data_IF_124998417333
#
_entry.id   IF_124998417333
#
_cell.length_a   1.000
_cell.length_b   1.000
_cell.length_c   1.000
_cell.angle_alpha   90.00
_cell.angle_beta   90.00
_cell.angle_gamma   90.00
#
_symmetry.space_group_name_H-M   'P 1'
#
loop_
_entity.id
_entity.type
_entity.pdbx_description
1 polymer ?
#
# COMPACT_ATOMS: atom_id res chain seq x y z
N UNK A 1 28.50 -10.74 10.51
CA UNK A 1 27.63 -9.93 11.64
C UNK A 1 27.32 -10.41 12.24
N UNK A 2 26.87 -9.70 13.59
CA UNK A 2 26.80 -11.02 14.38
C UNK A 2 25.04 -10.43 14.42
N UNK A 3 24.07 -11.42 14.82
CA UNK A 3 22.29 -11.21 14.52
C UNK A 3 21.77 -9.99 15.44
N UNK A 4 22.30 -9.63 16.67
CA UNK A 4 22.19 -8.57 17.45
C UNK A 4 22.75 -7.45 17.18
N UNK A 5 23.76 -7.51 15.92
CA UNK A 5 23.71 -6.36 15.17
C UNK A 5 23.39 -5.83 14.00
N UNK A 6 22.63 -6.89 14.06
CA UNK A 6 21.31 -6.55 12.75
C UNK A 6 20.46 -6.28 13.40
N UNK A 7 19.57 -6.60 14.36
CA UNK A 7 18.55 -5.85 15.12
C UNK A 7 18.86 -5.01 14.91
N UNK A 8 19.56 -4.46 15.93
CA UNK A 8 19.77 -3.01 16.40
C UNK A 8 19.61 -2.01 15.08
N UNK A 9 20.55 -2.46 14.39
CA UNK A 9 20.52 -1.53 13.27
C UNK A 9 19.41 -1.25 12.02
N UNK A 10 18.38 -2.55 11.96
CA UNK A 10 17.04 -2.51 11.61
C UNK A 10 16.28 -1.18 12.30
N UNK A 11 16.65 -1.52 14.10
CA UNK A 11 16.19 -0.68 14.66
C UNK A 11 16.08 0.74 14.86
N UNK A 12 17.43 0.82 14.62
CA UNK A 12 18.20 2.55 14.52
C UNK A 12 18.07 2.91 13.22
N UNK A 13 17.52 2.18 11.98
CA UNK A 13 17.29 2.37 10.78
C UNK A 13 15.72 3.11 10.71
N UNK A 14 14.85 1.94 11.75
CA UNK A 14 13.39 2.59 11.36
C UNK A 14 13.55 3.55 12.82
N UNK A 15 13.68 4.13 13.42
CA UNK A 15 13.99 5.51 14.11
C UNK A 15 14.32 6.52 13.96
N UNK A 16 15.13 6.53 13.15
CA UNK A 16 15.63 7.33 12.15
C UNK A 16 14.48 7.81 10.82
N UNK A 17 13.30 6.89 10.50
CA UNK A 17 12.34 7.77 9.69
C UNK A 17 11.45 8.54 10.26
N UNK A 18 11.36 9.42 9.47
CA UNK A 18 10.60 10.81 9.28
C UNK A 18 9.65 10.37 8.90
N UNK A 19 8.39 9.85 8.68
CA UNK A 19 7.14 9.81 8.84
C UNK A 19 6.20 10.97 8.31
N UNK A 20 5.44 11.46 7.24
CA UNK A 20 4.60 12.29 6.99
C UNK A 20 3.23 11.99 7.14
N UNK A 21 2.24 12.57 8.02
CA UNK A 21 1.07 12.63 7.85
C UNK A 21 0.24 13.18 6.71
N UNK A 22 -0.24 12.22 5.87
CA UNK A 22 -1.28 12.20 4.49
C UNK A 22 -2.25 11.95 4.67
N UNK A 23 -3.56 12.62 3.77
CA UNK A 23 -4.55 12.30 4.02
C UNK A 23 -4.53 11.43 2.44
N UNK A 24 -4.85 10.00 2.84
CA UNK A 24 -4.38 9.20 1.55
C UNK A 24 -5.76 8.93 0.95
N UNK A 25 -6.72 9.55 0.83
CA UNK A 25 -8.09 9.70 -0.47
C UNK A 25 -7.67 11.21 -1.32
N UNK A 26 -7.32 12.06 -0.20
CA UNK A 26 -6.85 13.23 -0.99
C UNK A 26 -6.16 13.90 -1.85
N UNK A 27 -4.92 13.28 -1.01
CA UNK A 27 -3.68 13.79 -1.01
C UNK A 27 -2.64 12.99 -1.54
N UNK A 28 -2.77 11.62 -1.62
CA UNK A 28 -1.56 10.69 -2.41
C UNK A 28 -2.36 9.58 -2.81
N UNK A 29 -3.37 8.85 -2.07
CA UNK A 29 -3.43 7.50 -3.77
C UNK A 29 -4.60 7.60 -4.38
N UNK A 30 -5.60 8.71 -3.64
CA UNK A 30 -7.23 9.10 -4.69
C UNK A 30 -7.01 7.20 -4.75
N UNK A 31 -7.95 7.07 -6.19
CA UNK A 31 -8.18 5.33 -6.45
C UNK A 31 -7.37 4.70 -6.87
N UNK A 32 -6.02 4.85 -6.61
CA UNK A 32 -5.28 4.23 -6.96
C UNK A 32 -4.86 3.03 -6.01
N UNK A 33 -4.63 1.90 -6.69
CA UNK A 33 -4.74 0.89 -5.76
C UNK A 33 -3.44 0.26 -4.05
N UNK A 34 -3.58 0.30 -3.00
CA UNK A 34 -2.88 -0.40 -2.21
C UNK A 34 -3.29 -1.25 -1.87
N UNK A 35 -2.22 -2.15 -1.06
CA UNK A 35 -2.59 -3.29 -0.29
C UNK A 35 -2.53 -3.42 0.59
N UNK A 36 -3.45 -3.83 1.54
CA UNK A 36 -2.95 -4.25 3.09
C UNK A 36 -2.66 -5.18 3.51
N UNK A 37 -1.60 -4.77 4.39
CA UNK A 37 -0.99 -6.49 4.83
C UNK A 37 -1.87 -6.97 6.12
N UNK A 38 -2.15 -8.59 6.04
CA UNK A 38 -3.22 -8.79 6.50
C UNK A 38 -3.21 -9.14 8.28
N UNK A 39 -1.66 -9.79 8.16
CA UNK A 39 -1.69 -9.78 9.36
C UNK A 39 -1.78 -8.40 10.66
N UNK A 40 -1.24 -7.09 10.16
CA UNK A 40 -1.41 -5.94 10.28
C UNK A 40 -2.77 -5.76 10.83
N UNK A 41 -3.43 -5.93 9.39
CA UNK A 41 -4.78 -5.54 9.50
C UNK A 41 -5.60 -6.48 11.10
N UNK A 42 -5.26 -7.84 10.69
CA UNK A 42 -5.98 -8.12 12.37
C UNK A 42 -5.43 -7.73 13.26
N UNK A 43 -4.10 -7.75 13.66
CA UNK A 43 -3.72 -7.49 15.12
C UNK A 43 -4.37 -6.15 15.27
N UNK A 44 -4.01 -4.76 14.33
CA UNK A 44 -5.01 -3.62 14.95
C UNK A 44 -5.80 -3.73 15.07
N UNK A 45 -7.39 -4.77 14.21
CA UNK A 45 -8.56 -4.58 14.73
C UNK A 45 -9.21 -5.48 16.11
N UNK A 46 -8.06 -6.63 16.26
CA UNK A 46 -8.10 -6.92 17.51
C UNK A 46 -7.78 -6.18 18.97
N UNK A 47 -6.63 -5.31 18.76
CA UNK A 47 -6.01 -4.40 19.47
C UNK A 47 -7.17 -3.59 19.85
N UNK A 48 -7.80 -2.82 18.76
CA UNK A 48 -8.38 -1.76 18.70
C UNK A 48 -9.99 -1.92 19.28
N UNK A 49 -10.22 -3.27 19.13
CA UNK A 49 -11.88 -3.69 19.56
C UNK A 49 -11.55 -4.06 20.87
N UNK A 50 -10.48 -4.46 21.06
CA UNK A 50 -10.23 -5.09 22.21
C UNK A 50 -10.73 -6.61 22.77
N UNK A 51 -10.64 -6.96 21.36
CA UNK A 51 -11.31 -8.62 21.40
C UNK A 51 -10.46 -9.76 22.51
N UNK A 52 -11.04 -10.15 23.46
CA UNK A 52 -10.73 -11.47 23.50
C UNK A 52 -10.86 -12.93 23.24
N UNK A 53 -9.70 -12.97 22.84
CA UNK A 53 -9.76 -14.40 22.17
C UNK A 53 -9.23 -15.22 23.32
N UNK A 54 -8.76 -15.41 24.55
CA UNK A 54 -8.23 -16.02 25.05
C UNK A 54 -9.30 -16.58 26.47
N UNK A 55 -10.00 -16.09 26.63
CA UNK A 55 -10.92 -17.07 27.26
C UNK A 55 -12.29 -17.45 26.59
N UNK A 56 -12.78 -16.02 25.77
CA UNK A 56 -14.67 -16.12 25.67
C UNK A 56 -14.51 -16.38 24.28
N UNK A 57 -13.27 -16.44 23.58
CA UNK A 57 -12.99 -16.93 21.84
C UNK A 57 -13.61 -15.42 21.38
N UNK A 58 -14.03 -14.49 21.56
CA UNK A 58 -15.20 -13.44 20.67
C UNK A 58 -14.73 -13.28 19.10
N UNK A 59 -14.87 -14.75 18.57
CA UNK A 59 -14.43 -14.62 17.15
C UNK A 59 -15.27 -13.84 16.46
N UNK A 60 -16.80 -13.70 16.39
CA UNK A 60 -17.39 -12.94 15.81
C UNK A 60 -17.46 -11.35 16.12
N UNK A 61 -17.13 -11.15 17.30
CA UNK A 61 -15.99 -9.67 17.47
C UNK A 61 -14.91 -9.25 16.35
N UNK A 62 -14.49 -10.27 16.64
CA UNK A 62 -12.98 -10.03 15.88
C UNK A 62 -13.47 -10.22 14.04
N UNK A 63 -14.41 -10.71 13.88
CA UNK A 63 -15.09 -10.80 12.44
C UNK A 63 -15.68 -8.96 12.42
N UNK A 64 -16.29 -8.72 12.82
CA UNK A 64 -17.11 -7.38 13.08
C UNK A 64 -16.21 -6.31 13.10
N UNK A 65 -15.18 -6.50 13.90
CA UNK A 65 -13.88 -5.69 14.13
C UNK A 65 -13.68 -5.44 12.22
N UNK A 66 -12.81 -6.36 11.78
CA UNK A 66 -12.51 -6.06 10.59
C UNK A 66 -13.19 -5.75 9.44
N UNK A 67 -14.58 -6.03 9.58
CA UNK A 67 -15.45 -5.74 8.60
C UNK A 67 -15.67 -4.23 8.72
N UNK A 68 -15.43 -3.25 9.99
CA UNK A 68 -15.92 -2.34 10.16
C UNK A 68 -14.89 -1.19 9.65
N UNK A 69 -13.50 -1.87 9.87
CA UNK A 69 -12.32 -0.61 9.56
C UNK A 69 -12.44 -0.83 7.71
N UNK A 70 -12.99 -2.03 7.38
CA UNK A 70 -13.00 -2.04 5.78
C UNK A 70 -13.82 -1.40 4.70
N UNK A 71 -14.86 -1.58 5.64
CA UNK A 71 -16.55 -0.62 5.50
C UNK A 71 -15.88 0.56 5.68
N UNK A 72 -15.40 1.36 6.60
CA UNK A 72 -14.73 2.77 6.43
C UNK A 72 -13.63 2.95 5.58
N UNK A 73 -13.26 2.23 4.97
CA UNK A 73 -12.33 2.52 4.05
C UNK A 73 -12.70 2.59 2.81
N UNK A 74 -13.99 1.85 2.51
CA UNK A 74 -14.69 1.47 0.90
C UNK A 74 -15.52 2.61 1.12
N UNK A 75 -16.19 3.23 2.31
CA UNK A 75 -17.36 4.28 2.45
C UNK A 75 -16.46 5.46 1.75
N UNK A 76 -14.67 5.30 1.74
CA UNK A 76 -14.37 6.88 1.57
C UNK A 76 -13.41 6.16 0.04
N UNK A 77 -13.93 5.39 -0.35
CA UNK A 77 -13.55 4.91 -1.85
C UNK A 77 -12.29 4.83 -2.18
N UNK A 78 -11.81 4.09 -1.05
CA UNK A 78 -10.52 3.73 -0.91
C UNK A 78 -10.26 2.22 -1.75
N UNK A 79 -9.44 1.77 -2.93
CA UNK A 79 -8.96 0.90 -3.57
C UNK A 79 -8.02 -0.34 -2.93
N UNK A 80 -8.11 -0.88 -2.55
CA UNK A 80 -7.29 -2.07 -1.84
C UNK A 80 -7.05 -3.28 -2.15
N UNK A 81 -6.38 -4.17 -1.71
CA UNK A 81 -6.18 -5.29 -2.08
C UNK A 81 -5.34 -6.15 -0.45
N UNK A 82 -6.07 -7.15 0.11
CA UNK A 82 -5.31 -7.42 1.21
C UNK A 82 -4.83 -8.75 0.98
N UNK A 83 -3.44 -8.69 1.29
CA UNK A 83 -2.41 -9.68 1.27
C UNK A 83 -1.92 -10.16 2.68
N UNK A 84 -2.09 -11.81 2.62
CA UNK A 84 -1.92 -12.39 3.72
C UNK A 84 -0.64 -13.30 3.24
N UNK A 85 0.25 -13.26 4.25
CA UNK A 85 1.66 -14.18 4.12
C UNK A 85 1.66 -15.58 5.27
N UNK A 86 1.97 -16.66 4.84
CA UNK A 86 2.23 -17.91 5.65
C UNK A 86 3.26 -17.76 6.25
N UNK A 87 4.75 -17.19 5.61
CA UNK A 87 5.50 -17.06 7.35
C UNK A 87 5.32 -16.09 7.73
N UNK A 88 3.73 -15.29 7.71
CA UNK A 88 3.71 -14.02 9.33
C UNK A 88 2.59 -14.61 10.03
N UNK A 89 1.99 -15.78 9.78
CA UNK A 89 0.64 -16.54 10.32
C UNK A 89 0.84 -16.22 12.25
N UNK A 90 2.60 -16.65 12.20
CA UNK A 90 2.62 -15.88 13.96
C UNK A 90 2.26 -14.42 14.56
N UNK A 91 2.39 -13.92 13.72
CA UNK A 91 2.62 -12.23 13.86
C UNK A 91 1.29 -11.92 14.66
N UNK A 92 -0.07 -12.35 14.57
CA UNK A 92 -0.97 -12.30 15.53
C UNK A 92 -1.06 -12.90 16.61
N UNK A 93 -0.30 -13.79 17.13
CA UNK A 93 -0.38 -14.96 18.06
C UNK A 93 0.42 -13.94 18.96
N UNK A 94 -0.02 -13.67 20.18
CA UNK A 94 0.81 -13.27 21.61
C UNK A 94 2.15 -13.79 21.88
N UNK A 95 2.93 -13.36 22.01
CA UNK A 95 4.54 -13.98 22.87
C UNK A 95 4.13 -15.38 23.45
N UNK A 96 3.45 -15.08 24.33
CA UNK A 96 3.07 -16.08 25.32
C UNK A 96 2.27 -16.97 25.14
N UNK A 97 1.92 -16.77 23.99
CA UNK A 97 0.63 -17.72 23.73
C UNK A 97 1.42 -18.60 22.36
N UNK A 98 2.11 -18.20 21.54
CA UNK A 98 2.89 -19.60 20.12
C UNK A 98 2.64 -20.38 20.75
N UNK A 99 2.73 -21.21 21.48
CA UNK A 99 2.85 -22.79 21.80
C UNK A 99 1.92 -23.20 22.46
N UNK A 100 0.90 -22.69 22.76
CA UNK A 100 -0.10 -22.90 23.68
C UNK A 100 -1.64 -22.80 22.65
N UNK A 101 -2.76 -23.33 23.59
CA UNK A 101 -4.17 -23.86 23.16
C UNK A 101 -4.57 -22.12 22.63
N UNK A 102 -4.20 -21.35 23.52
CA UNK A 102 -4.24 -19.57 23.30
C UNK A 102 -3.61 -19.77 21.72
N UNK A 103 -2.49 -19.88 21.29
CA UNK A 103 -1.98 -19.74 20.38
C UNK A 103 -2.97 -19.80 19.14
N UNK A 104 -3.48 -21.26 19.03
CA UNK A 104 -4.49 -21.97 17.88
C UNK A 104 -5.49 -21.53 18.25
N UNK A 105 -6.14 -20.60 19.18
CA UNK A 105 -7.57 -20.00 18.42
C UNK A 105 -6.96 -18.50 18.16
N UNK A 106 -6.06 -17.77 18.03
CA UNK A 106 -5.20 -16.50 16.85
C UNK A 106 -5.04 -17.09 15.82
N UNK A 107 -4.76 -18.28 15.28
CA UNK A 107 -4.37 -18.97 14.05
C UNK A 107 -5.61 -19.10 13.25
N UNK A 108 -6.76 -20.14 14.08
CA UNK A 108 -7.93 -19.98 13.60
C UNK A 108 -9.03 -19.33 13.20
N UNK A 109 -9.03 -18.10 14.07
CA UNK A 109 -9.49 -16.43 13.86
C UNK A 109 -8.84 -16.18 12.57
N UNK A 110 -7.65 -16.36 12.18
CA UNK A 110 -7.28 -16.11 11.35
C UNK A 110 -7.58 -16.75 9.98
N UNK A 111 -7.69 -18.27 9.99
CA UNK A 111 -8.16 -18.68 9.25
C UNK A 111 -9.41 -18.63 8.73
N UNK A 112 -10.15 -18.27 9.52
CA UNK A 112 -11.69 -18.37 9.41
C UNK A 112 -11.92 -16.74 8.81
N UNK A 113 -10.98 -15.67 9.09
CA UNK A 113 -11.07 -14.50 8.20
C UNK A 113 -11.09 -14.46 6.65
N UNK A 114 -9.68 -15.47 6.47
CA UNK A 114 -9.22 -15.08 5.36
C UNK A 114 -10.45 -15.79 4.61
N UNK A 115 -11.17 -17.41 5.09
CA UNK A 115 -12.34 -18.02 4.33
C UNK A 115 -13.10 -17.07 4.22
N UNK A 116 -13.66 -16.59 5.22
CA UNK A 116 -14.68 -15.85 5.16
C UNK A 116 -15.14 -14.57 3.95
N UNK A 117 -13.94 -13.71 4.23
CA UNK A 117 -13.56 -12.35 3.23
C UNK A 117 -13.60 -13.21 1.84
N UNK A 118 -12.85 -14.30 1.40
CA UNK A 118 -12.63 -15.11 0.01
C UNK A 118 -14.32 -15.41 -0.28
N UNK A 119 -15.10 -15.78 0.57
CA UNK A 119 -16.40 -16.61 0.30
C UNK A 119 -17.32 -15.30 0.39
N UNK A 120 -16.89 -13.99 0.91
CA UNK A 120 -18.06 -12.89 0.57
C UNK A 120 -17.92 -12.06 -0.88
N UNK A 121 -18.79 -12.07 -1.32
CA UNK A 121 -18.72 -11.69 -2.86
C UNK A 121 -17.85 -9.99 -2.58
N UNK A 122 -17.05 -9.66 -2.62
CA UNK A 122 -16.01 -8.60 -1.90
C UNK A 122 -15.70 -7.78 -3.38
N UNK A 123 -15.56 -6.50 -3.54
CA UNK A 123 -15.06 -6.07 -4.53
C UNK A 123 -13.62 -5.77 -4.38
N UNK A 124 -12.98 -6.58 -3.53
CA UNK A 124 -11.50 -6.46 -3.48
C UNK A 124 -10.91 -7.80 -2.95
N UNK A 125 -9.53 -8.16 -3.53
CA UNK A 125 -8.87 -9.35 -3.71
C UNK A 125 -8.77 -9.81 -2.43
N UNK A 126 -8.68 -10.97 -1.71
CA UNK A 126 -7.82 -11.82 -0.46
C UNK A 126 -7.09 -12.51 -1.46
N UNK A 127 -5.90 -12.62 -0.82
CA UNK A 127 -4.69 -12.80 -1.76
C UNK A 127 -3.78 -13.54 -0.36
N UNK A 128 -3.33 -14.70 -0.66
CA UNK A 128 -2.62 -15.53 0.16
C UNK A 128 -1.38 -16.07 -0.29
N UNK A 129 -0.29 -15.41 0.21
CA UNK A 129 1.01 -16.18 -0.36
C UNK A 129 1.78 -16.58 0.43
N UNK A 130 3.23 -17.30 0.19
CA UNK A 130 4.28 -18.00 0.54
C UNK A 130 4.92 -16.97 1.69
N UNK A 131 5.87 -15.62 1.46
CA UNK A 131 5.98 -14.89 1.71
C UNK A 131 6.18 -13.14 0.80
N UNK A 132 6.83 -12.04 1.40
CA UNK A 132 6.38 -11.24 0.55
C UNK A 132 7.79 -11.42 -0.77
N UNK A 133 8.42 -11.94 -0.21
CA UNK A 133 9.62 -12.22 -1.08
C UNK A 133 9.65 -13.13 -2.61
N UNK A 134 8.37 -13.85 -2.05
CA UNK A 134 8.02 -14.90 -3.35
C UNK A 134 7.59 -14.48 -4.57
N UNK A 135 7.60 -15.09 -5.54
CA UNK A 135 7.94 -14.71 -6.53
C UNK A 135 6.26 -14.26 -7.06
N UNK A 136 5.06 -15.04 -6.87
CA UNK A 136 3.78 -14.45 -6.70
C UNK A 136 3.55 -13.42 -6.58
N UNK A 137 4.32 -12.85 -5.35
CA UNK A 137 3.79 -11.54 -4.98
C UNK A 137 4.26 -10.52 -5.21
N UNK A 138 5.95 -10.51 -5.43
CA UNK A 138 6.56 -9.75 -6.96
C UNK A 138 5.97 -9.48 -7.49
N UNK A 139 5.50 -10.61 -8.84
CA UNK A 139 4.50 -10.37 -9.58
C UNK A 139 3.37 -9.52 -9.62
N UNK A 140 2.63 -10.06 -8.73
CA UNK A 140 1.32 -9.39 -7.97
C UNK A 140 1.53 -8.47 -8.05
N UNK A 141 2.46 -7.36 -6.86
CA UNK A 141 3.32 -6.04 -6.83
C UNK A 141 3.26 -5.04 -8.06
N UNK A 142 3.91 -5.77 -8.66
CA UNK A 142 4.53 -5.48 -9.76
C UNK A 142 3.75 -5.20 -11.21
N UNK A 143 2.84 -5.42 -11.35
CA UNK A 143 1.69 -6.13 -12.36
C UNK A 143 0.37 -5.16 -12.33
N UNK A 144 0.15 -4.55 -10.91
CA UNK A 144 -0.81 -4.38 -10.59
C UNK A 144 -1.31 -2.93 -10.02
N UNK A 145 0.58 -2.39 -10.09
CA UNK A 145 0.64 -0.81 -9.81
C UNK A 145 -0.16 -0.49 -8.15
N UNK A 146 0.27 -1.58 -7.58
CA UNK A 146 0.29 -1.48 -5.97
C UNK A 146 0.96 -0.26 -5.58
N UNK A 147 0.68 0.71 -5.12
CA UNK A 147 0.75 2.13 -4.77
C UNK A 147 2.43 2.32 -3.21
N UNK A 148 1.12 1.33 -2.58
CA UNK A 148 1.72 1.45 -1.01
C UNK A 148 0.67 0.42 -0.09
N UNK A 149 2.16 -0.32 1.17
CA UNK A 149 1.11 -1.28 1.15
C UNK A 149 0.90 -0.38 2.86
N UNK A 150 -0.29 -0.58 3.74
CA UNK A 150 -0.98 -0.40 4.90
C UNK A 150 -0.56 -1.76 6.02
N UNK A 151 0.48 -0.79 7.26
CA UNK A 151 1.26 -2.35 7.96
C UNK A 151 1.64 -1.84 9.69
N UNK A 152 1.16 -2.54 10.41
CA UNK A 152 1.76 -2.16 11.75
C UNK A 152 3.12 -2.23 12.03
N UNK A 153 3.70 -1.00 13.01
CA UNK A 153 5.22 -1.08 12.67
C UNK A 153 5.79 -1.49 13.92
N UNK A 154 4.76 -2.67 14.89
CA UNK A 154 4.99 -2.68 15.72
C UNK A 154 5.81 -2.30 17.31
N UNK A 155 5.09 -1.36 17.29
CA UNK A 155 5.28 0.04 18.29
C UNK A 155 4.90 -0.71 19.55
N UNK A 156 3.54 -1.35 19.54
CA UNK A 156 3.37 -2.10 21.12
C UNK A 156 2.98 -3.84 21.14
N UNK A 157 4.26 -4.06 19.95
CA UNK A 157 4.52 -5.35 20.45
C UNK A 157 5.79 -6.01 21.09
N UNK A 158 5.70 -7.56 21.02
CA UNK A 158 7.30 -8.01 21.69
C UNK A 158 8.14 -7.72 20.51
N UNK A 159 9.65 -7.59 21.43
CA UNK A 159 10.98 -6.96 20.48
C UNK A 159 10.65 -8.25 19.28
N UNK A 160 10.63 -9.37 18.85
CA UNK A 160 10.54 -9.82 18.23
C UNK A 160 9.68 -9.93 17.19
N UNK A 161 8.61 -9.85 17.09
CA UNK A 161 7.34 -9.48 16.27
C UNK A 161 7.66 -7.80 16.03
N UNK A 162 8.01 -7.11 16.65
CA UNK A 162 8.80 -5.43 15.88
C UNK A 162 9.60 -5.60 15.04
N UNK A 163 10.62 -5.92 15.25
CA UNK A 163 11.72 -6.96 14.63
C UNK A 163 11.20 -7.51 13.10
N UNK A 164 10.64 -8.49 13.18
CA UNK A 164 9.37 -9.01 12.15
C UNK A 164 8.53 -8.12 11.34
N UNK A 165 8.18 -6.90 11.76
CA UNK A 165 7.18 -6.00 11.07
C UNK A 165 7.90 -4.90 10.39
N UNK A 166 9.11 -4.03 11.68
CA UNK A 166 9.92 -3.16 10.74
C UNK A 166 10.82 -4.01 9.66
N UNK A 167 11.12 -5.33 9.78
CA UNK A 167 11.78 -5.80 8.67
C UNK A 167 10.86 -6.05 7.53
N UNK A 168 9.60 -6.02 7.37
CA UNK A 168 8.64 -6.09 6.48
C UNK A 168 8.66 -4.94 5.91
N UNK A 169 8.28 -3.77 6.80
CA UNK A 169 8.62 -2.26 6.02
C UNK A 169 9.79 -1.93 5.45
N UNK A 170 11.15 -2.10 5.91
CA UNK A 170 11.94 -2.54 5.48
C UNK A 170 12.13 -2.70 3.78
N UNK A 171 11.49 -4.24 4.12
CA UNK A 171 11.20 -4.75 2.59
C UNK A 171 10.18 -4.27 1.12
N UNK A 172 9.19 -3.61 1.99
CA UNK A 172 8.44 -2.86 1.21
C UNK A 172 9.44 -1.48 0.49
N UNK A 173 9.80 -0.96 1.93
CA UNK A 173 10.06 0.51 1.38
C UNK A 173 11.51 0.45 0.40
N UNK A 174 12.42 -0.60 0.13
CA UNK A 174 13.38 -1.42 -0.67
C UNK A 174 12.80 -1.78 -2.57
N UNK A 175 11.67 -2.30 -2.04
CA UNK A 175 11.18 -2.38 -3.22
C UNK A 175 10.26 -1.37 -3.60
N UNK A 176 10.82 -0.36 -3.27
CA UNK A 176 9.71 0.47 -4.17
C UNK A 176 8.81 1.29 -3.65
N UNK A 177 8.07 1.17 -2.96
CA UNK A 177 6.76 1.30 -2.37
C UNK A 177 6.51 2.58 -1.52
N UNK A 178 5.75 2.93 -0.87
CA UNK A 178 5.70 3.21 0.69
C UNK A 178 5.06 2.62 1.76
N UNK A 179 4.85 2.92 2.78
CA UNK A 179 4.47 2.29 3.55
C UNK A 179 3.99 3.28 4.70
N UNK A 180 2.53 2.71 4.28
CA UNK A 180 1.55 3.45 5.83
C UNK A 180 1.08 2.50 6.53
N UNK A 181 1.21 3.33 7.66
CA UNK A 181 1.18 2.97 9.27
C UNK A 181 -0.57 2.75 9.49
N UNK A 182 -0.61 1.51 9.83
CA UNK A 182 -2.07 1.34 10.20
C UNK A 182 -2.51 1.61 11.29
N UNK A 183 -1.08 1.69 12.49
CA UNK A 183 -1.72 2.26 14.23
C UNK A 183 -1.79 3.70 14.18
N UNK A 184 -1.71 4.42 12.89
CA UNK A 184 -1.80 5.88 13.04
C UNK A 184 -3.34 6.36 12.05
N UNK A 185 -3.98 5.67 12.04
CA UNK A 185 -5.24 5.90 11.43
C UNK A 185 -5.97 7.01 11.72
N UNK A 186 -6.51 7.88 11.22
CA UNK A 186 -7.19 9.23 11.85
C UNK A 186 -8.39 9.74 10.81
N UNK A 187 -9.49 9.04 11.59
CA UNK A 187 -10.65 9.65 10.10
C UNK A 187 -11.16 11.25 10.96
N UNK A 188 -11.40 11.89 9.38
CA UNK A 188 -12.20 13.06 9.50
C UNK A 188 -13.06 13.14 8.67
N UNK A 189 -14.17 13.15 8.96
CA UNK A 189 -15.41 13.15 7.70
C UNK A 189 -15.23 12.03 6.69
N UNK A 190 -14.92 12.76 5.59
CA UNK A 190 -14.94 11.74 4.55
C UNK A 190 -12.97 11.68 4.20
N UNK A 191 -12.14 12.20 4.90
CA UNK A 191 -10.38 11.96 4.69
C UNK A 191 -10.51 10.72 5.80
N UNK A 192 -9.19 9.96 5.56
CA UNK A 192 -8.33 9.42 6.14
C UNK A 192 -6.60 9.59 6.29
N UNK A 193 -5.81 10.09 7.45
CA UNK A 193 -4.89 10.77 7.57
C UNK A 193 -4.39 9.66 8.21
N UNK A 194 -3.16 8.96 7.21
CA UNK A 194 -2.18 8.12 8.08
C UNK A 194 -0.57 8.46 8.09
N UNK A 195 0.27 8.22 8.91
CA UNK A 195 1.79 8.29 8.85
C UNK A 195 2.22 7.62 7.98
N UNK A 196 2.73 8.03 6.78
CA UNK A 196 3.19 7.76 5.46
C UNK A 196 4.91 7.37 5.17
N UNK A 197 5.38 6.35 5.88
CA UNK A 197 7.33 5.82 5.72
C UNK A 197 7.40 6.34 3.80
N UNK A 198 8.11 6.73 3.32
CA UNK A 198 8.96 6.94 2.08
C UNK A 198 10.00 6.74 2.24
N UNK A 199 10.80 5.58 1.32
CA UNK A 199 12.04 5.37 1.02
C UNK A 199 12.80 6.70 1.21
N UNK A 200 13.69 7.18 1.99
CA UNK A 200 14.40 7.93 1.77
C UNK A 200 15.93 6.96 0.75
N UNK A 201 16.96 7.57 0.14
CA UNK A 201 17.97 6.83 -0.55
C UNK A 201 18.86 6.71 -0.41
N UNK A 202 19.15 6.76 1.31
CA UNK A 202 19.82 6.65 1.86
C UNK A 202 20.16 4.78 2.45
N UNK A 203 20.38 4.60 1.59
CA UNK A 203 20.67 3.24 1.45
C UNK A 203 21.52 2.31 2.82
N UNK A 204 21.60 1.97 3.79
CA UNK A 204 22.61 1.37 5.14
C UNK A 204 23.00 0.08 4.24
N UNK A 205 22.82 -0.47 3.59
CA UNK A 205 23.09 -1.51 2.66
C UNK A 205 23.12 -1.00 1.29
N UNK A 206 24.47 -0.87 0.72
CA UNK A 206 24.78 -0.48 -0.87
C UNK A 206 24.31 -1.27 -1.54
N UNK A 207 22.85 -1.17 -2.82
CA UNK A 207 23.14 -0.96 -3.92
C UNK A 207 22.01 -0.43 -4.57
N UNK A 208 22.41 0.96 -5.51
CA UNK A 208 20.99 1.60 -5.88
C UNK A 208 20.51 0.48 -7.15
N UNK A 209 19.93 -0.31 -7.14
CA UNK A 209 18.75 -0.88 -7.41
C UNK A 209 17.58 -0.36 -8.47
N UNK A 210 18.31 0.61 -9.42
CA UNK A 210 17.86 1.61 -10.51
C UNK A 210 16.40 0.15 -10.65
N UNK A 211 15.12 0.84 -11.08
CA UNK A 211 14.47 0.19 -11.83
C UNK A 211 14.82 0.01 -13.12
N UNK A 212 14.18 -1.60 -13.55
CA UNK A 212 14.37 -2.09 -15.16
C UNK A 212 14.11 -0.93 -15.82
N UNK A 213 13.02 0.19 -15.56
CA UNK A 213 12.93 1.45 -16.24
C UNK A 213 14.17 2.06 -16.15
N UNK A 214 14.62 2.78 -15.22
CA UNK A 214 15.88 3.69 -14.83
C UNK A 214 16.99 3.03 -15.54
N UNK A 215 17.10 1.85 -15.54
CA UNK A 215 18.22 0.98 -16.07
C UNK A 215 18.71 1.12 -17.65
N UNK A 216 16.92 0.90 -17.92
CA UNK A 216 17.24 1.31 -19.42
C UNK A 216 17.36 2.70 -20.04
N UNK A 217 16.78 3.73 -19.10
CA UNK A 217 16.90 5.04 -19.79
C UNK A 217 18.01 5.95 -19.46
N UNK A 218 19.25 5.14 -18.91
CA UNK A 218 20.83 5.18 -18.51
C UNK A 218 21.22 4.22 -19.30
N UNK A 219 20.69 3.18 -19.99
CA UNK A 219 21.83 2.28 -20.79
C UNK A 219 21.41 3.06 -22.36
N UNK A 220 20.55 3.65 -22.14
CA UNK A 220 20.16 4.58 -24.00
C UNK A 220 20.88 5.78 -24.04
N UNK A 221 20.64 7.24 -22.49
CA UNK A 221 21.69 7.85 -23.11
C UNK A 221 22.86 7.75 -22.77
N UNK A 222 23.47 6.58 -22.21
CA UNK A 222 24.92 6.08 -22.59
C UNK A 222 25.09 5.42 -23.79
N UNK A 223 24.15 5.01 -24.32
CA UNK A 223 24.83 4.26 -25.95
C UNK A 223 24.54 5.94 -26.73
N UNK A 224 23.52 6.59 -26.54
CA UNK A 224 23.46 7.58 -27.56
C UNK A 224 24.53 9.03 -27.49
N UNK A 225 25.33 8.98 -25.70
CA UNK A 225 26.20 10.00 -26.17
C UNK A 225 27.16 9.27 -26.80
N UNK A 226 27.55 7.94 -26.54
CA UNK A 226 29.05 7.22 -27.00
C UNK A 226 28.84 7.17 -28.94
N UNK A 227 27.65 7.17 -29.58
CA UNK A 227 27.34 7.33 -30.75
C UNK A 227 26.78 8.28 -31.35
N UNK A 228 27.22 9.46 -30.18
CA UNK A 228 27.33 11.40 -31.00
C UNK A 228 28.73 11.20 -30.49
N UNK A 229 29.63 10.70 -29.54
CA UNK A 229 31.13 10.89 -29.78
C UNK A 229 31.44 10.29 -30.69
N UNK A 230 31.22 9.02 -31.32
CA UNK A 230 32.01 8.34 -32.28
C UNK A 230 31.49 9.19 -33.53
N UNK A 231 31.13 9.75 -34.01
CA UNK A 231 30.15 11.18 -34.95
C UNK A 231 31.04 12.44 -34.86
N UNK A 232 31.79 12.77 -33.75
CA UNK A 232 33.18 13.55 -33.52
C UNK A 232 32.67 14.80 -33.38
N UNK A 233 31.46 15.11 -32.74
CA UNK A 233 31.52 16.08 -31.20
C UNK A 233 30.40 15.90 -30.38
N UNK A 234 29.85 16.20 -29.43
CA UNK A 234 28.84 16.13 -28.70
C UNK A 234 28.27 17.77 -28.94
N UNK A 235 27.18 17.74 -28.99
CA UNK A 235 26.71 18.86 -29.35
C UNK A 235 26.17 19.61 -28.20
N UNK A 236 25.77 21.00 -27.78
CA UNK A 236 24.78 21.33 -26.60
C UNK A 236 23.15 20.83 -26.95
N UNK A 237 23.23 20.15 -27.90
CA UNK A 237 21.36 19.99 -28.77
C UNK A 237 21.41 18.75 -27.87
N UNK A 238 22.14 17.70 -27.98
CA UNK A 238 22.79 16.57 -27.78
C UNK A 238 22.12 16.02 -25.96
N UNK A 239 23.09 17.31 -25.05
CA UNK A 239 23.22 17.22 -23.97
C UNK A 239 21.83 17.32 -23.96
N UNK A 240 20.95 18.56 -24.22
CA UNK A 240 19.74 19.09 -24.08
C UNK A 240 19.13 17.95 -24.19
N UNK A 241 18.84 17.13 -25.39
CA UNK A 241 17.86 16.00 -25.50
C UNK A 241 18.15 14.86 -24.31
N UNK A 242 18.96 14.73 -23.79
CA UNK A 242 19.83 13.26 -23.26
C UNK A 242 18.94 14.34 -21.80
N UNK A 243 19.12 15.31 -21.45
CA UNK A 243 18.64 15.98 -20.37
C UNK A 243 17.03 16.29 -20.61
N UNK A 244 16.38 16.18 -21.44
CA UNK A 244 14.85 16.49 -21.76
C UNK A 244 14.27 15.39 -21.29
N UNK A 245 14.96 13.73 -22.17
CA UNK A 245 14.74 12.72 -21.62
C UNK A 245 14.75 12.35 -20.46
N UNK A 246 15.53 12.23 -19.78
CA UNK A 246 15.47 12.11 -18.56
C UNK A 246 14.83 12.49 -17.22
N UNK A 247 14.60 13.72 -17.58
CA UNK A 247 13.29 14.56 -17.51
C UNK A 247 12.21 14.11 -17.69
N UNK A 248 11.83 13.82 -18.70
CA UNK A 248 10.39 13.17 -18.55
C UNK A 248 10.54 11.43 -17.98
N UNK A 249 11.44 10.86 -17.83
CA UNK A 249 11.74 9.52 -17.21
C UNK A 249 11.24 10.01 -15.71
N UNK A 250 11.78 10.77 -15.31
CA UNK A 250 11.86 11.49 -13.72
C UNK A 250 10.01 11.99 -13.61
N UNK A 251 9.64 12.69 -14.85
CA UNK A 251 8.14 13.46 -14.59
C UNK A 251 7.21 12.14 -14.50
N UNK A 252 7.50 11.22 -15.40
CA UNK A 252 6.89 9.69 -15.19
C UNK A 252 7.17 8.83 -14.16
N UNK A 253 7.61 8.89 -13.43
CA UNK A 253 7.97 8.69 -12.18
C UNK A 253 7.57 9.14 -11.17
N UNK A 254 7.65 10.36 -10.74
CA UNK A 254 7.65 11.37 -9.60
C UNK A 254 6.27 12.52 -9.41
N UNK A 255 5.65 12.06 -10.68
CA UNK A 255 4.51 13.13 -10.92
C UNK A 255 3.16 12.11 -11.29
N UNK A 256 1.70 12.48 -10.45
CA UNK A 256 0.93 11.62 -10.91
C UNK A 256 0.15 11.88 -12.34
N UNK A 257 -0.76 11.40 -13.13
CA UNK A 257 -1.48 11.23 -14.61
C UNK A 257 -2.06 13.06 -14.22
N UNK A 258 -2.58 13.63 -13.16
CA UNK A 258 -3.09 14.69 -13.25
C UNK A 258 -2.31 15.70 -13.25
N UNK A 259 -0.98 15.83 -12.27
CA UNK A 259 -0.26 16.96 -12.72
C UNK A 259 0.53 16.58 -13.97
N UNK A 260 0.77 15.72 -14.86
CA UNK A 260 1.19 15.51 -16.11
C UNK A 260 -0.03 15.99 -17.16
N UNK A 261 -1.00 16.61 -16.83
CA UNK A 261 -2.02 17.04 -17.82
C UNK A 261 -1.49 18.48 -17.38
N UNK A 262 -0.44 18.72 -18.36
CA UNK A 262 -0.35 20.03 -18.63
C UNK A 262 -1.15 20.92 -19.73
N UNK A 263 -1.78 21.94 -19.14
CA UNK A 263 -2.68 22.63 -19.65
C UNK A 263 -1.89 22.90 -21.29
N UNK A 264 -2.73 22.99 -22.51
CA UNK A 264 -2.63 23.13 -23.98
C UNK A 264 -1.76 24.18 -23.79
N UNK A 265 -0.30 23.97 -24.23
CA UNK A 265 0.38 24.56 -25.18
C UNK A 265 0.38 25.33 -26.49
N UNK A 266 0.32 26.15 -26.49
CA UNK A 266 0.46 27.15 -27.34
C UNK A 266 0.64 26.50 -28.56
N UNK A 267 -0.18 26.80 -29.62
CA UNK A 267 0.09 26.19 -31.18
C UNK A 267 1.14 27.56 -31.87
N UNK A 268 2.33 27.10 -31.64
CA UNK A 268 3.06 27.41 -32.64
C UNK A 268 3.54 26.29 -32.75
N UNK A 269 3.84 26.33 -34.33
CA UNK A 269 3.36 24.39 -35.13
C UNK A 269 5.59 25.05 -35.10
N UNK A 270 6.07 24.65 -34.23
CA UNK A 270 7.12 24.34 -33.79
C UNK A 270 8.03 22.88 -34.69
N UNK A 271 8.69 23.22 -36.15
CA UNK A 271 8.80 21.93 -36.82
C UNK A 271 9.63 21.12 -36.38
N UNK A 272 9.35 19.80 -35.92
CA UNK A 272 10.53 19.15 -35.20
C UNK A 272 11.72 18.84 -36.19
N UNK A 273 13.06 19.22 -35.55
CA UNK A 273 14.16 18.87 -36.13
C UNK A 273 14.36 17.35 -37.24
N UNK A 274 15.09 17.62 -38.26
CA UNK A 274 15.23 16.21 -38.81
C UNK A 274 15.86 15.45 -37.72
N UNK A 275 16.91 16.20 -36.60
CA UNK A 275 18.03 15.53 -35.83
C UNK A 275 16.48 14.89 -34.86
N UNK A 276 15.57 15.46 -34.13
CA UNK A 276 14.38 14.82 -33.26
C UNK A 276 14.21 13.56 -33.62
N UNK A 277 13.76 13.53 -35.01
CA UNK A 277 13.31 12.37 -35.44
C UNK A 277 14.20 11.27 -35.70
N UNK A 278 15.18 11.54 -35.80
CA UNK A 278 16.45 10.66 -35.88
C UNK A 278 16.86 10.29 -33.63
N UNK A 279 16.79 11.12 -33.16
CA UNK A 279 16.32 10.81 -31.41
C UNK A 279 15.84 9.99 -31.32
N UNK A 280 14.55 10.09 -31.87
CA UNK A 280 13.14 9.40 -32.12
C UNK A 280 13.00 7.98 -32.32
N UNK A 281 13.71 8.15 -33.27
CA UNK A 281 14.09 6.34 -34.22
C UNK A 281 15.30 5.90 -33.56
N UNK A 282 16.49 6.19 -33.30
CA UNK A 282 17.14 5.74 -32.17
C UNK A 282 16.64 4.84 -30.99
N UNK A 283 15.50 5.68 -30.10
CA UNK A 283 14.86 5.24 -29.17
C UNK A 283 14.22 4.48 -29.11
N UNK A 284 13.17 4.26 -30.51
CA UNK A 284 12.00 3.32 -30.83
C UNK A 284 13.09 2.00 -31.42
N UNK A 285 13.98 2.04 -31.90
CA UNK A 285 15.42 1.00 -32.34
C UNK A 285 15.52 0.11 -31.17
N UNK A 286 16.09 1.09 -30.45
CA UNK A 286 16.81 0.66 -28.88
C UNK A 286 15.88 -0.15 -27.92
N UNK A 287 14.75 0.32 -28.09
CA UNK A 287 13.51 -0.13 -27.17
C UNK A 287 12.87 -0.87 -27.82
N UNK A 288 12.90 -1.50 -29.52
CA UNK A 288 12.58 -2.47 -29.94
C UNK A 288 13.23 -3.63 -30.14
N UNK A 289 14.69 -3.54 -29.95
CA UNK A 289 15.70 -4.89 -29.97
C UNK A 289 16.08 -5.44 -28.50
N UNK A 290 15.53 -4.43 -27.87
CA UNK A 290 15.28 -5.17 -26.09
C UNK A 290 14.19 -5.70 -25.62
N UNK A 291 12.93 -5.09 -26.59
CA UNK A 291 12.19 -6.21 -26.82
C UNK A 291 11.54 -7.80 -27.64
N UNK A 292 12.45 -7.62 -28.40
CA UNK A 292 12.77 -8.68 -29.10
C UNK A 292 13.76 -9.65 -28.51
N UNK A 293 14.70 -9.29 -27.85
CA UNK A 293 15.82 -10.48 -26.92
C UNK A 293 14.80 -10.90 -25.30
N UNK A 294 14.97 -12.46 -25.94
CA UNK A 294 14.64 -13.11 -25.52
C UNK A 294 15.16 -13.27 -23.91
N UNK A 295 14.61 -12.37 -22.44
CA UNK A 295 15.52 -12.08 -21.32
C UNK A 295 16.45 -13.50 -20.89
N UNK A 296 17.63 -13.05 -21.29
CA UNK A 296 18.74 -14.13 -20.72
C UNK A 296 19.77 -12.98 -20.83
N UNK A 297 19.15 -12.04 -19.65
CA UNK A 297 20.93 -11.62 -19.38
C UNK A 297 21.32 -12.14 -17.95
N UNK A 298 22.40 -12.70 -18.77
CA UNK A 298 23.66 -13.36 -17.46
C UNK A 298 24.57 -12.09 -17.12
N UNK A 299 24.15 -12.12 -16.01
CA UNK A 299 25.12 -10.74 -15.30
C UNK A 299 26.61 -11.06 -15.18
N UNK A 300 27.28 -11.78 -16.67
CA UNK A 300 28.85 -11.75 -17.07
C UNK A 300 29.24 -10.91 -18.01
N UNK A 301 29.17 -9.87 -17.88
CA UNK A 301 30.24 -9.25 -18.23
C UNK A 301 30.36 -7.69 -18.47
N UNK A 302 31.32 -6.78 -17.98
CA UNK A 302 31.66 -6.05 -18.51
C UNK A 302 31.23 -4.57 -17.78
N UNK A 303 32.70 -3.89 -17.36
CA UNK A 303 32.56 -2.41 -17.02
C UNK A 303 31.82 -1.49 -16.10
N UNK A 304 32.26 -1.84 -15.07
CA UNK A 304 32.04 -0.76 -13.96
C UNK A 304 32.85 0.74 -14.37
N UNK A 305 31.39 1.39 -15.15
CA UNK A 305 32.33 2.45 -15.60
C UNK A 305 30.97 3.64 -14.67
N UNK A 306 31.52 4.18 -13.06
CA UNK A 306 31.09 5.24 -12.35
C UNK A 306 30.17 6.21 -13.77
N UNK A 307 28.88 6.40 -13.05
CA UNK A 307 28.03 7.68 -13.99
C UNK A 307 28.81 9.20 -13.49
N UNK A 308 28.99 9.86 -15.00
CA UNK A 308 29.78 11.55 -14.56
C UNK A 308 29.18 12.00 -13.30
N UNK A 309 29.28 11.93 -12.09
CA UNK A 309 28.15 13.20 -11.39
C UNK A 309 27.69 14.27 -11.61
N UNK A 310 28.25 14.75 -12.92
CA UNK A 310 27.41 16.08 -13.28
C UNK A 310 26.77 15.94 -14.36
N UNK A 311 25.99 14.31 -14.34
CA UNK A 311 24.43 14.15 -14.94
C UNK A 311 23.62 14.02 -14.16
N UNK A 312 23.70 13.69 -12.84
CA UNK A 312 22.50 13.27 -12.04
C UNK A 312 22.56 15.00 -11.38
N UNK A 313 23.51 15.57 -11.27
CA UNK A 313 23.59 17.09 -10.52
C UNK A 313 22.82 17.74 -11.07
N UNK A 314 22.71 18.22 -12.86
CA UNK A 314 22.27 18.71 -13.71
C UNK A 314 20.92 18.33 -13.75
N UNK A 315 20.31 16.87 -13.97
CA UNK A 315 19.06 16.45 -13.66
C UNK A 315 18.44 17.23 -12.25
N UNK A 316 18.89 17.13 -11.19
CA UNK A 316 18.34 17.49 -9.74
C UNK A 316 18.62 19.36 -9.77
N UNK A 317 19.34 20.15 -10.81
CA UNK A 317 19.32 21.24 -10.46
C UNK A 317 17.88 21.67 -11.05
N UNK A 318 17.62 20.51 -12.48
CA UNK A 318 16.54 21.32 -13.29
C UNK A 318 15.28 21.01 -12.76
N UNK A 319 15.09 20.02 -12.06
CA UNK A 319 14.16 19.50 -10.95
C UNK A 319 13.80 20.51 -10.43
N UNK A 320 14.88 21.37 -9.47
CA UNK A 320 14.28 22.62 -8.39
C UNK A 320 13.99 23.17 -9.19
N UNK A 321 14.23 24.24 -10.00
CA UNK A 321 14.30 25.42 -10.99
C UNK A 321 12.96 25.18 -11.55
N UNK A 322 12.32 24.48 -12.05
CA UNK A 322 11.14 23.94 -12.80
C UNK A 322 9.77 23.55 -12.17
N UNK A 323 9.99 23.76 -10.47
CA UNK A 323 9.09 23.11 -9.79
C UNK A 323 8.71 24.00 -8.67
N UNK A 324 9.76 24.88 -7.81
CA UNK A 324 9.90 25.59 -6.72
C UNK A 324 8.90 26.74 -7.16
N UNK A 325 7.88 27.15 -6.81
CA UNK A 325 7.02 28.17 -7.00
C UNK A 325 5.38 28.31 -6.93
N UNK A 326 4.84 27.18 -7.54
CA UNK A 326 3.41 27.17 -7.61
C UNK A 326 2.53 27.30 -6.25
N UNK A 327 1.32 28.49 -5.75
CA UNK A 327 0.65 28.48 -4.64
C UNK A 327 -0.51 27.54 -5.20
N UNK A 328 -1.32 26.68 -4.30
CA UNK A 328 -1.98 26.06 -4.84
C UNK A 328 -3.34 26.49 -4.12
N UNK A 329 -3.82 27.75 -4.67
CA UNK A 329 -5.13 27.94 -4.65
C UNK A 329 -5.96 28.62 -6.10
N UNK A 330 -6.75 27.29 -6.50
CA UNK A 330 -7.98 27.83 -7.48
C UNK A 330 -9.11 27.15 -6.75
N UNK A 331 -10.23 27.03 -6.56
CA UNK A 331 -11.49 26.70 -6.06
C UNK A 331 -12.08 26.32 -7.06
N UNK A 332 -13.39 25.48 -6.68
CA UNK A 332 -13.96 24.64 -7.40
C UNK A 332 -15.21 25.58 -7.75
N UNK A 333 -16.16 24.76 -8.90
CA UNK A 333 -17.29 24.97 -8.68
C UNK A 333 -17.96 24.19 -9.76
N UNK A 334 -18.90 23.38 -8.48
CA UNK A 334 -20.39 22.54 -9.47
C UNK A 334 -20.11 21.14 -9.28
N UNK A 335 -21.17 20.24 -8.83
CA UNK A 335 -22.45 20.10 -8.55
C UNK A 335 -23.31 18.56 -7.98
N UNK A 336 -24.03 19.50 -7.48
CA UNK A 336 -24.50 18.84 -6.53
C UNK A 336 -25.84 17.67 -7.05
N UNK A 337 -25.76 16.38 -6.99
CA UNK A 337 -26.92 15.27 -7.51
C UNK A 337 -28.01 14.87 -6.21
N UNK A 338 -29.21 14.90 -6.94
CA UNK A 338 -30.48 14.57 -5.95
C UNK A 338 -30.79 13.34 -5.61
N UNK A 339 -31.77 13.11 -4.63
CA UNK A 339 -32.07 12.31 -4.08
C UNK A 339 -33.57 11.13 -4.51
N UNK A 340 -32.91 10.06 -4.76
CA UNK A 340 -33.55 9.27 -5.18
C UNK A 340 -34.93 8.79 -4.09
N UNK A 341 -36.02 8.59 -4.61
CA UNK A 341 -37.37 8.14 -4.08
C UNK A 341 -37.80 6.96 -4.56
N UNK A 342 -37.74 5.53 -3.61
CA UNK A 342 -38.46 4.47 -4.16
C UNK A 342 -38.87 3.91 -2.97
N UNK A 343 -40.13 3.82 -2.99
CA UNK A 343 -41.09 3.27 -1.80
C UNK A 343 -40.70 1.86 -1.87
N UNK A 344 -40.88 0.74 -0.64
CA UNK A 344 -40.83 -0.45 -0.37
C UNK A 344 -42.30 -0.54 0.30
N UNK A 345 -42.71 -1.64 0.59
CA UNK A 345 -43.87 -1.67 1.03
C UNK A 345 -44.11 -2.62 2.34
N UNK A 346 -45.07 -2.34 3.23
CA UNK A 346 -45.38 -2.71 4.66
C UNK A 346 -45.07 -3.65 5.39
N UNK A 347 -44.61 -3.69 6.53
CA UNK A 347 -44.17 -4.43 7.22
C UNK A 347 -45.14 -5.60 7.83
N UNK A 348 -44.62 -6.79 8.27
CA UNK A 348 -45.50 -8.00 8.77
C UNK A 348 -45.28 -7.94 10.39
N UNK A 349 -45.71 -8.01 11.23
CA UNK A 349 -45.01 -8.11 12.91
C UNK A 349 -43.85 -8.78 13.23
N UNK A 350 -43.28 -6.99 13.52
CA UNK A 350 -41.54 -7.38 14.04
C UNK A 350 -41.75 -8.86 15.40
N UNK A 351 -41.13 -9.82 15.31
CA UNK A 351 -41.19 -10.22 16.57
C UNK A 351 -39.90 -9.45 17.31
N UNK A 352 -40.00 -8.94 18.95
CA UNK A 352 -38.76 -8.22 19.28
C UNK A 352 -37.65 -9.36 19.68
N UNK A 353 -36.73 -9.40 18.84
CA UNK A 353 -35.53 -10.07 18.62
C UNK A 353 -34.27 -8.97 19.37
N UNK A 354 -34.10 -8.75 20.72
CA UNK A 354 -33.03 -8.69 21.28
C UNK A 354 -31.73 -8.81 20.56
N UNK A 355 -31.57 -9.85 19.65
CA UNK A 355 -30.67 -9.85 18.90
C UNK A 355 -30.70 -9.85 17.61
N UNK A 356 -30.35 -9.56 16.17
CA UNK A 356 -30.71 -9.73 15.15
C UNK A 356 -30.12 -11.10 14.74
N UNK A 357 -31.06 -12.21 14.09
CA UNK A 357 -30.37 -13.59 13.36
C UNK A 357 -29.32 -13.51 12.65
N UNK A 358 -28.46 -14.46 13.16
CA UNK A 358 -27.37 -14.28 13.17
C UNK A 358 -27.19 -15.25 12.08
N UNK A 359 -26.74 -15.41 10.84
CA UNK A 359 -26.58 -16.26 9.48
C UNK A 359 -25.10 -16.12 8.95
N UNK A 360 -24.51 -17.01 8.31
CA UNK A 360 -22.89 -17.03 8.14
C UNK A 360 -22.20 -18.24 7.44
N UNK A 361 -22.54 -18.36 5.95
CA UNK A 361 -22.28 -18.91 5.00
C UNK A 361 -21.11 -20.19 5.23
N UNK A 362 -19.88 -19.72 6.62
CA UNK A 362 -18.98 -20.43 6.59
C UNK A 362 -19.11 -20.94 8.08
N UNK A 363 -19.46 -20.32 9.00
CA UNK A 363 -19.86 -20.72 10.59
C UNK A 363 -20.89 -21.77 10.27
N UNK A 364 -21.78 -21.80 9.59
CA UNK A 364 -23.15 -22.86 9.56
C UNK A 364 -23.06 -23.90 9.77
N UNK A 365 -22.04 -24.36 8.71
CA UNK A 365 -21.70 -25.71 8.43
C UNK A 365 -20.86 -26.09 9.93
N UNK A 366 -20.15 -25.86 10.60
CA UNK A 366 -19.39 -25.43 11.73
C UNK A 366 -20.87 -25.55 13.29
N UNK A 367 -21.27 -24.87 12.74
CA UNK A 367 -22.56 -24.10 14.21
C UNK A 367 -23.66 -25.27 13.68
N UNK A 368 -23.94 -26.01 12.87
CA UNK A 368 -24.98 -27.20 12.95
C UNK A 368 -25.33 -27.82 14.04
N UNK A 369 -24.94 -28.36 14.35
CA UNK A 369 -24.99 -28.85 15.94
C UNK A 369 -24.75 -28.17 17.26
N UNK A 370 -25.13 -26.79 17.42
CA UNK A 370 -24.88 -25.73 18.28
C UNK A 370 -25.87 -24.84 18.08
N UNK A 371 -27.15 -25.31 18.69
CA UNK A 371 -28.91 -24.78 19.11
C UNK A 371 -28.44 -23.44 19.90
N UNK A 372 -28.67 -22.02 19.49
CA UNK A 372 -28.89 -21.23 20.79
C UNK A 372 -30.47 -21.72 21.43
N UNK A 373 -30.68 -22.02 22.78
CA UNK A 373 -31.81 -22.49 23.54
C UNK A 373 -32.54 -20.70 23.95
N UNK A 374 -33.83 -20.69 23.56
CA UNK A 374 -34.34 -19.51 23.98
C UNK A 374 -34.43 -19.70 25.22
N UNK A 375 -33.53 -19.13 26.07
CA UNK A 375 -34.22 -18.78 27.41
C UNK A 375 -34.97 -17.76 27.70
N UNK A 376 -36.12 -17.58 28.77
CA UNK A 376 -37.05 -17.24 28.90
C UNK A 376 -36.23 -15.95 29.79
N UNK A 377 -36.39 -14.16 29.56
CA UNK A 377 -35.35 -13.54 30.07
C UNK A 377 -35.89 -13.54 31.71
N UNK A 378 -35.64 -14.02 32.85
CA UNK A 378 -35.59 -13.90 33.91
C UNK A 378 -35.21 -11.83 34.48
N UNK A 379 -36.07 -11.28 34.51
CA UNK A 379 -36.31 -10.22 34.78
C UNK A 379 -35.58 -9.98 35.72
N UNK A 380 -34.38 -9.51 36.23
CA UNK A 380 -34.08 -8.88 37.38
C UNK A 380 -34.74 -8.15 38.21
N UNK A 381 -35.37 -8.50 39.23
CA UNK A 381 -36.35 -7.11 39.56
C UNK A 381 -35.68 -5.71 39.97
N UNK A 382 -34.36 -5.96 40.18
CA UNK A 382 -33.20 -4.87 40.50
C UNK A 382 -32.69 -4.50 39.39
N UNK A 383 -33.17 -4.78 38.22
CA UNK A 383 -32.77 -3.51 37.01
C UNK A 383 -33.22 -2.48 37.02
N UNK A 384 -34.54 -2.23 37.51
CA UNK A 384 -35.02 -0.82 37.37
C UNK A 384 -34.44 -0.13 38.15
N UNK A 385 -33.48 -0.46 39.66
CA UNK A 385 -33.57 0.23 40.76
C UNK A 385 -31.87 0.99 40.17
N UNK A 386 -31.51 0.12 39.53
CA UNK A 386 -29.62 0.73 38.90
C UNK A 386 -30.03 2.21 38.08
N UNK A 387 -31.36 2.36 37.28
CA UNK A 387 -31.43 3.52 36.34
C UNK A 387 -31.95 4.36 37.59
N UNK A 388 -32.45 4.68 38.67
CA UNK A 388 -33.08 5.60 39.15
C UNK A 388 -31.81 7.09 40.07
N UNK A 389 -31.28 6.45 39.97
CA UNK A 389 -29.75 7.14 40.18
C UNK A 389 -28.99 8.42 39.20
N UNK A 390 -29.68 7.91 38.17
CA UNK A 390 -28.58 8.82 36.88
C UNK A 390 -29.75 9.65 36.43
N UNK A 391 -31.05 10.21 37.28
CA UNK A 391 -31.71 11.33 36.86
C UNK A 391 -32.52 12.36 38.04
N UNK A 392 -30.38 12.92 38.06
CA UNK A 392 -30.80 14.87 38.64
C UNK A 392 -29.55 14.97 38.30
#
# INVERSE_FOLDING_TARGET
>A
MRPDDTIKTLRDWYQGQTPLTVNIVGDFAGHELFAIHGESLIRYCLTEAKVDLGECFQLLHAVHSVEKLLSELKRRDCNFDILFFRDHENLCVPQQAVSSTKGAKYRLTRRILIQHFIKSNLDFRILEFASFESSECKNYLSGHGVHFVLCDDGRTSSIDQATHLQHLLYKVLTSGRHVANINSITWKSSKVFMSLLSGKKDHPFGDTDLSPRDKHAVAFCRAYIEHCTSANEITEADLHRVGAFLLQIATLKYCSLQERTCVEVCKEDGIIQSQDHEFLHMFCAATQGLIEMPCEFNEQEGSEGDVPSGILEHAHALYNEAFRGRDPEVKQPFATLKSFKGSRPTPKAEKNLTALPFSHPVLEDFLKDVRIGESEEIQDPNAELVFEDLRH
#
